data_IF_129984048197
#
_entry.id   IF_129984048197
#
_cell.length_a   1.000
_cell.length_b   1.000
_cell.length_c   1.000
_cell.angle_alpha   90.00
_cell.angle_beta   90.00
_cell.angle_gamma   90.00
#
_symmetry.space_group_name_H-M   'P 1'
#
loop_
_entity.id
_entity.type
_entity.pdbx_description
1 polymer ?
#
# COMPACT_ATOMS: atom_id res chain seq x y z
N UNK A 1 -1.22 -51.42 -54.38
CA UNK A 1 -1.79 -50.95 -53.76
C UNK A 1 -1.63 -50.06 -52.50
N UNK A 2 -0.38 -49.26 -52.00
CA UNK A 2 0.35 -48.40 -51.02
C UNK A 2 0.56 -47.58 -51.04
N UNK A 3 1.19 -46.69 -52.31
CA UNK A 3 1.45 -45.39 -52.72
C UNK A 3 1.18 -44.26 -52.75
N UNK A 4 -0.25 -44.20 -52.87
CA UNK A 4 -0.86 -43.26 -53.13
C UNK A 4 -1.44 -42.59 -51.85
N UNK A 5 -1.43 -43.36 -51.26
CA UNK A 5 -2.18 -42.96 -49.64
C UNK A 5 -1.43 -42.51 -48.43
N UNK A 6 -0.26 -42.78 -48.77
CA UNK A 6 1.34 -42.14 -48.28
C UNK A 6 1.46 -40.71 -48.52
N UNK A 7 1.35 -40.61 -49.70
CA UNK A 7 1.76 -38.91 -50.73
C UNK A 7 -0.07 -37.93 -50.34
N UNK A 8 -0.80 -38.55 -50.29
CA UNK A 8 -1.99 -37.84 -49.23
C UNK A 8 -1.81 -37.16 -48.46
N UNK A 9 -1.36 -38.16 -47.03
CA UNK A 9 -1.53 -38.38 -46.02
C UNK A 9 -0.20 -37.06 -45.59
N UNK A 10 0.77 -37.00 -45.92
CA UNK A 10 1.78 -35.82 -45.82
C UNK A 10 1.57 -34.16 -46.79
N UNK A 11 0.80 -34.41 -47.40
CA UNK A 11 0.41 -32.84 -48.13
C UNK A 11 -1.02 -32.16 -47.29
N UNK A 12 -1.98 -33.70 -46.57
CA UNK A 12 -2.43 -32.91 -45.51
C UNK A 12 -2.12 -32.21 -44.36
N UNK A 13 -0.86 -32.87 -43.45
CA UNK A 13 -0.30 -32.64 -42.26
C UNK A 13 0.53 -31.67 -42.90
N UNK A 14 1.01 -30.98 -44.06
CA UNK A 14 1.85 -29.85 -44.36
C UNK A 14 0.76 -28.79 -44.30
N UNK A 15 -0.26 -29.14 -44.60
CA UNK A 15 -1.54 -28.07 -44.72
C UNK A 15 -2.32 -27.12 -43.46
N UNK A 16 -2.28 -28.47 -42.74
CA UNK A 16 -2.89 -28.35 -41.18
C UNK A 16 -1.52 -27.86 -40.28
N UNK A 17 -0.52 -28.04 -40.74
CA UNK A 17 1.09 -27.52 -40.02
C UNK A 17 1.23 -25.25 -40.39
N UNK A 18 0.38 -25.40 -41.75
CA UNK A 18 0.61 -23.77 -42.27
C UNK A 18 -0.58 -23.21 -41.46
N UNK A 19 -1.84 -23.71 -41.12
CA UNK A 19 -3.08 -23.48 -40.94
C UNK A 19 -2.62 -22.87 -39.22
N UNK A 20 -2.24 -24.06 -38.33
CA UNK A 20 -1.50 -23.79 -37.22
C UNK A 20 -0.64 -22.45 -36.87
N UNK A 21 0.37 -22.82 -37.69
CA UNK A 21 1.34 -21.71 -37.41
C UNK A 21 0.65 -20.63 -37.86
N UNK A 22 -0.38 -20.36 -39.01
CA UNK A 22 -1.26 -18.53 -39.20
C UNK A 22 -1.63 -18.48 -37.59
N UNK A 23 -2.64 -19.06 -37.05
CA UNK A 23 -3.43 -19.14 -35.86
C UNK A 23 -2.91 -18.51 -34.69
N UNK A 24 -1.38 -19.38 -34.72
CA UNK A 24 -0.44 -19.03 -33.78
C UNK A 24 -0.21 -17.38 -33.76
N UNK A 25 -0.03 -17.24 -35.21
CA UNK A 25 0.63 -15.48 -35.31
C UNK A 25 -0.56 -15.04 -35.22
N UNK A 26 -1.39 -15.30 -35.58
CA UNK A 26 -3.16 -14.22 -35.49
C UNK A 26 -3.14 -13.93 -33.86
N UNK A 27 -3.06 -15.28 -32.91
CA UNK A 27 -3.54 -15.18 -31.53
C UNK A 27 -1.69 -14.24 -31.14
N UNK A 28 -0.89 -13.77 -31.99
CA UNK A 28 0.12 -13.09 -31.14
C UNK A 28 0.24 -12.17 -31.50
N UNK A 29 -0.61 -11.44 -32.72
CA UNK A 29 -1.21 -10.19 -32.85
C UNK A 29 -2.43 -9.84 -32.74
N UNK A 30 -3.61 -10.41 -32.04
CA UNK A 30 -4.40 -10.28 -31.19
C UNK A 30 -4.40 -9.53 -29.63
N UNK A 31 -3.28 -10.39 -29.05
CA UNK A 31 -2.95 -10.08 -27.88
C UNK A 31 -2.65 -8.39 -27.84
N UNK A 32 -2.33 -7.68 -28.69
CA UNK A 32 -2.52 -6.36 -28.58
C UNK A 32 -3.86 -5.52 -29.23
N UNK A 33 -4.60 -6.32 -28.87
CA UNK A 33 -6.43 -4.90 -28.89
C UNK A 33 -6.46 -4.80 -27.72
N UNK A 34 -5.84 -3.44 -27.78
CA UNK A 34 -5.88 -2.79 -26.27
C UNK A 34 -7.53 -2.90 -25.52
N UNK A 35 -7.75 -3.74 -24.42
CA UNK A 35 -8.82 -3.59 -23.75
C UNK A 35 -8.97 -1.78 -22.99
N UNK A 36 -9.82 -1.28 -24.26
CA UNK A 36 -10.42 0.16 -23.81
C UNK A 36 -11.22 -0.13 -22.61
N UNK A 37 -10.59 0.42 -21.54
CA UNK A 37 -11.31 0.89 -20.11
C UNK A 37 -9.86 -0.42 -18.90
N UNK A 38 -9.01 -0.64 -18.70
CA UNK A 38 -8.49 -0.93 -18.08
C UNK A 38 -7.43 0.08 -17.38
N UNK A 39 -7.02 0.49 -16.00
CA UNK A 39 -6.09 1.00 -15.85
C UNK A 39 -4.85 0.93 -16.24
N UNK A 40 -4.15 2.00 -17.11
CA UNK A 40 -2.64 1.72 -17.96
C UNK A 40 -1.97 1.88 -16.37
N UNK A 41 -0.94 1.21 -15.94
CA UNK A 41 0.22 1.72 -14.96
C UNK A 41 1.18 2.41 -16.01
N UNK A 42 1.19 3.06 -14.67
CA UNK A 42 2.48 4.06 -14.85
C UNK A 42 4.06 4.03 -15.99
N UNK A 43 4.44 3.26 -15.74
CA UNK A 43 5.12 2.73 -16.67
C UNK A 43 4.90 2.59 -18.24
N UNK A 44 3.89 1.93 -18.16
CA UNK A 44 3.21 1.76 -19.51
C UNK A 44 2.55 3.49 -20.38
N UNK A 45 2.26 4.15 -19.52
CA UNK A 45 1.84 5.58 -20.26
C UNK A 45 3.18 6.18 -20.61
N UNK A 46 4.01 5.94 -19.80
CA UNK A 46 5.20 6.62 -19.88
C UNK A 46 6.71 6.35 -21.49
N UNK A 47 6.32 4.80 -21.24
CA UNK A 47 7.18 4.34 -22.69
C UNK A 47 6.28 4.99 -23.66
N UNK A 48 5.12 4.52 -23.77
CA UNK A 48 4.44 5.24 -25.28
C UNK A 48 4.38 6.80 -25.53
N UNK A 49 5.55 7.57 -24.95
CA UNK A 49 5.47 8.94 -25.34
C UNK A 49 4.50 9.81 -25.05
N UNK A 50 3.18 9.57 -24.82
CA UNK A 50 2.00 10.21 -24.44
C UNK A 50 2.05 10.94 -24.06
N UNK A 51 2.26 12.62 -24.75
CA UNK A 51 1.68 13.78 -23.80
C UNK A 51 0.59 13.62 -23.26
N UNK A 52 -0.05 13.24 -22.07
CA UNK A 52 -1.08 12.94 -21.90
C UNK A 52 -1.36 14.96 -20.75
N UNK A 53 -1.27 15.38 -21.73
CA UNK A 53 -2.41 17.10 -21.81
C UNK A 53 -3.71 16.47 -21.30
N UNK A 54 -3.72 16.92 -20.45
CA UNK A 54 -5.24 16.83 -19.69
C UNK A 54 -6.36 16.03 -19.54
N UNK A 55 -6.18 14.75 -18.75
CA UNK A 55 -7.61 15.07 -17.89
C UNK A 55 -7.04 13.91 -16.74
N UNK A 56 -6.73 14.31 -15.33
CA UNK A 56 -6.41 14.48 -14.43
C UNK A 56 -7.89 14.06 -14.05
N UNK A 57 -8.41 12.75 -13.76
CA UNK A 57 -9.42 12.42 -13.67
C UNK A 57 -9.63 12.31 -12.16
N UNK A 58 -9.52 13.31 -11.56
CA UNK A 58 -9.54 13.57 -9.85
C UNK A 58 -10.57 12.67 -9.15
N UNK A 59 -11.45 12.10 -10.27
CA UNK A 59 -12.45 11.04 -9.48
C UNK A 59 -11.57 10.05 -8.57
N UNK A 60 -10.45 10.05 -8.78
CA UNK A 60 -9.75 8.79 -7.53
C UNK A 60 -8.83 9.75 -6.83
N UNK A 61 -9.07 10.68 -6.14
CA UNK A 61 -8.43 11.43 -5.02
C UNK A 61 -9.52 10.92 -4.30
N UNK A 62 -9.15 9.14 -3.77
CA UNK A 62 -10.33 8.57 -2.58
C UNK A 62 -9.68 9.92 -1.71
N UNK A 63 -11.09 10.67 -1.41
CA UNK A 63 -11.69 11.06 -0.53
C UNK A 63 -11.94 10.16 0.49
N UNK A 64 -10.76 9.82 1.65
CA UNK A 64 -10.61 8.98 2.29
C UNK A 64 -12.03 9.53 3.32
N UNK A 65 -13.15 8.76 3.60
CA UNK A 65 -14.04 9.46 4.38
C UNK A 65 -13.67 10.19 5.50
N UNK A 66 -14.04 10.81 5.39
CA UNK A 66 -14.01 12.62 6.74
C UNK A 66 -13.36 11.59 8.42
N UNK A 67 -14.54 11.11 8.64
CA UNK A 67 -14.38 9.73 9.33
C UNK A 67 -13.31 9.25 9.77
N UNK A 68 -12.44 8.62 8.34
CA UNK A 68 -10.97 8.35 8.64
C UNK A 68 -10.05 9.16 9.39
N UNK A 69 -10.33 10.57 9.09
CA UNK A 69 -9.36 11.37 9.50
C UNK A 69 -9.38 11.61 11.10
N UNK A 70 -9.90 11.03 11.86
CA UNK A 70 -10.25 11.73 13.41
C UNK A 70 -10.29 10.70 13.56
N UNK A 71 -10.24 9.42 13.22
CA UNK A 71 -10.08 7.84 14.44
C UNK A 71 -8.11 7.31 13.99
N UNK A 72 -7.93 7.11 15.58
CA UNK A 72 -6.88 6.34 15.54
C UNK A 72 -7.01 5.20 15.91
N UNK A 73 -6.42 4.09 15.03
CA UNK A 73 -6.43 2.39 15.56
C UNK A 73 -5.09 2.33 16.37
N UNK A 74 -5.31 1.77 17.88
CA UNK A 74 -4.41 1.12 18.87
C UNK A 74 -4.31 -0.19 18.60
N UNK A 75 -3.41 -0.95 18.31
CA UNK A 75 -3.01 -2.14 18.28
C UNK A 75 -2.74 -2.83 19.38
N UNK A 76 -3.44 -3.83 20.08
CA UNK A 76 -3.45 -4.00 21.40
C UNK A 76 -2.67 -5.44 20.98
N UNK A 77 -1.33 -5.88 21.55
CA UNK A 77 -0.59 -7.67 21.06
C UNK A 77 -0.92 -8.70 22.36
N UNK A 78 -1.42 -8.24 23.68
CA UNK A 78 -1.25 -8.97 24.95
C UNK A 78 -2.94 -8.87 25.21
N UNK A 79 -3.07 -10.72 25.20
CA UNK A 79 -4.26 -10.96 25.35
C UNK A 79 -5.24 -10.51 26.44
N UNK A 80 -4.55 -10.80 27.46
CA UNK A 80 -5.55 -9.92 28.88
C UNK A 80 -5.91 -9.08 28.79
N UNK A 81 -4.88 -7.87 27.73
CA UNK A 81 -5.49 -6.60 28.20
C UNK A 81 -6.51 -6.56 27.35
N UNK A 82 -6.37 -6.85 25.86
CA UNK A 82 -7.59 -7.11 25.32
C UNK A 82 -9.29 -7.64 25.91
N UNK A 83 -9.00 -9.10 26.41
CA UNK A 83 -9.99 -9.60 27.53
C UNK A 83 -10.30 -8.20 28.47
N UNK A 84 -9.48 -7.91 29.35
CA UNK A 84 -9.93 -6.98 30.06
C UNK A 84 -10.36 -5.58 29.71
N UNK A 85 -10.31 -4.48 28.45
CA UNK A 85 -10.77 -3.70 27.57
C UNK A 85 -12.16 -4.67 26.96
N UNK A 86 -12.39 -5.81 26.68
CA UNK A 86 -13.40 -5.95 26.19
C UNK A 86 -14.59 -6.19 27.14
N UNK A 87 -14.76 -6.24 28.53
CA UNK A 87 -15.36 -6.46 29.39
C UNK A 87 -16.13 -5.02 29.43
N UNK A 88 -15.21 -3.87 29.29
CA UNK A 88 -15.49 -2.30 29.76
C UNK A 88 -16.89 -2.17 29.08
N UNK A 89 -17.59 -1.80 29.49
CA UNK A 89 -18.50 -0.66 28.38
C UNK A 89 -17.84 0.47 27.55
N UNK A 90 -18.46 0.86 26.18
CA UNK A 90 -17.96 1.52 25.58
C UNK A 90 -18.08 3.39 26.30
N UNK A 91 -18.50 3.77 27.72
CA UNK A 91 -18.28 4.73 28.55
C UNK A 91 -17.57 4.41 29.30
N UNK A 92 -17.04 3.32 30.02
CA UNK A 92 -15.93 3.00 30.81
C UNK A 92 -15.13 3.27 29.80
N UNK A 93 -14.82 2.49 28.35
CA UNK A 93 -13.67 2.69 27.35
C UNK A 93 -13.37 4.16 27.08
N UNK A 94 -14.24 4.74 27.19
CA UNK A 94 -14.04 6.24 26.78
C UNK A 94 -13.15 6.94 27.93
N UNK A 95 -14.13 6.52 29.35
CA UNK A 95 -13.24 7.59 30.44
C UNK A 95 -11.89 6.87 30.84
N UNK A 96 -11.60 5.93 30.37
CA UNK A 96 -9.86 5.16 30.67
C UNK A 96 -9.52 6.14 29.41
N UNK A 97 -9.36 5.84 28.27
CA UNK A 97 -8.85 6.64 27.25
C UNK A 97 -8.62 8.02 27.60
N UNK A 98 -9.57 9.10 28.14
CA UNK A 98 -9.68 10.31 28.29
C UNK A 98 -8.45 10.46 29.94
N UNK A 99 -8.39 9.71 30.28
CA UNK A 99 -7.62 9.25 31.86
C UNK A 99 -6.20 9.09 31.67
N UNK A 100 -5.81 8.10 30.34
CA UNK A 100 -4.60 7.70 29.85
C UNK A 100 -3.87 8.96 29.28
N UNK A 101 -4.86 9.97 28.53
CA UNK A 101 -4.16 11.11 28.13
C UNK A 101 -4.15 12.16 28.86
N UNK A 102 -4.96 12.32 29.80
CA UNK A 102 -5.33 13.66 31.18
C UNK A 102 -3.89 12.84 31.81
N UNK A 103 -3.29 11.81 32.22
CA UNK A 103 -2.25 11.15 32.43
C UNK A 103 -1.13 11.58 32.09
N UNK A 104 -0.99 11.89 31.00
CA UNK A 104 0.47 12.53 30.64
C UNK A 104 1.01 13.24 30.71
N UNK A 105 2.18 13.34 31.17
CA UNK A 105 2.81 15.07 31.47
C UNK A 105 2.90 16.07 30.29
N UNK A 106 2.07 15.91 29.12
CA UNK A 106 2.10 16.42 27.97
C UNK A 106 1.14 17.24 28.17
N UNK A 107 1.54 18.81 27.74
CA UNK A 107 0.50 20.36 27.64
C UNK A 107 -0.33 20.10 26.17
N UNK A 108 0.52 19.56 25.46
CA UNK A 108 -0.10 19.62 24.08
C UNK A 108 -1.43 18.06 23.70
N UNK A 109 -1.24 17.28 24.71
CA UNK A 109 -2.40 16.07 24.38
C UNK A 109 -3.43 16.24 25.76
N UNK A 110 -2.78 16.85 27.14
CA UNK A 110 -3.60 16.73 28.32
C UNK A 110 -5.11 17.14 28.13
N UNK A 111 -5.11 17.72 27.30
CA UNK A 111 -6.38 18.59 26.87
C UNK A 111 -7.13 18.36 26.08
N UNK A 112 -7.03 17.18 24.97
CA UNK A 112 -7.78 16.66 24.14
C UNK A 112 -8.40 15.64 25.30
N UNK A 113 -9.81 15.64 24.85
CA UNK A 113 -10.59 15.12 25.00
C UNK A 113 -11.49 13.77 23.65
N UNK A 114 -11.62 12.55 23.86
CA UNK A 114 -12.24 11.63 22.82
C UNK A 114 -13.68 11.60 22.77
N UNK A 115 -14.29 11.88 21.42
CA UNK A 115 -15.66 11.72 21.39
C UNK A 115 -16.18 9.82 21.84
N UNK A 116 -15.70 9.21 21.51
CA UNK A 116 -15.52 7.73 21.52
C UNK A 116 -14.31 6.92 21.71
N UNK A 117 -14.66 5.54 22.12
CA UNK A 117 -13.32 5.14 22.61
C UNK A 117 -14.20 3.04 22.28
N UNK A 118 -14.01 2.68 21.46
CA UNK A 118 -14.49 1.30 21.34
C UNK A 118 -13.37 0.07 20.81
N UNK A 119 -13.55 -1.31 21.56
CA UNK A 119 -12.86 -2.43 21.07
C UNK A 119 -13.04 -2.82 19.67
N UNK A 120 -12.31 -3.24 18.72
CA UNK A 120 -12.95 -3.80 17.78
C UNK A 120 -12.61 -5.16 17.50
N UNK A 121 -13.21 -5.66 16.76
CA UNK A 121 -13.70 -7.49 16.45
C UNK A 121 -12.31 -8.19 16.49
N UNK A 122 -11.36 -7.84 16.08
CA UNK A 122 -9.88 -7.67 15.88
C UNK A 122 -9.61 -7.66 17.25
N UNK A 123 -9.82 -7.25 18.43
CA UNK A 123 -9.24 -7.16 19.78
C UNK A 123 -8.84 -5.43 19.30
N UNK A 124 -8.38 -4.94 18.60
CA UNK A 124 -7.45 -3.56 18.70
C UNK A 124 -8.59 -2.49 19.13
N UNK A 125 -8.15 -1.56 19.43
CA UNK A 125 -8.97 0.09 20.05
C UNK A 125 -8.97 1.06 18.93
N UNK A 126 -10.47 1.50 18.85
CA UNK A 126 -10.74 2.70 17.80
C UNK A 126 -10.95 4.00 18.63
N UNK A 127 -10.23 5.04 18.59
CA UNK A 127 -10.20 6.07 19.21
C UNK A 127 -10.79 7.52 18.10
N UNK A 128 -12.12 7.58 18.84
CA UNK A 128 -12.00 9.02 17.86
C UNK A 128 -11.79 10.65 18.45
N UNK A 129 -11.99 11.49 17.81
CA UNK A 129 -11.43 12.76 17.90
C UNK A 129 -12.54 13.65 17.71
N UNK A 130 -12.59 14.86 18.44
CA UNK A 130 -13.43 16.00 17.88
C UNK A 130 -13.06 16.36 16.47
N UNK A 131 -11.70 16.83 16.03
CA UNK A 131 -11.09 17.30 15.19
C UNK A 131 -9.67 16.52 14.69
N UNK A 132 -9.43 16.86 13.69
CA UNK A 132 -8.42 15.91 12.87
C UNK A 132 -6.76 16.32 13.35
N UNK A 133 -7.10 17.88 13.62
CA UNK A 133 -5.95 18.15 14.25
C UNK A 133 -5.19 17.79 15.89
N UNK A 134 -6.59 17.42 16.37
CA UNK A 134 -6.43 16.45 17.56
C UNK A 134 -6.16 15.33 17.60
N UNK A 135 -6.57 14.48 16.67
CA UNK A 135 -5.70 13.29 15.90
C UNK A 135 -4.70 13.17 15.70
N UNK A 136 -4.23 14.10 14.67
CA UNK A 136 -2.61 13.81 14.59
C UNK A 136 -1.64 14.75 15.86
N UNK A 137 -2.24 15.29 16.84
CA UNK A 137 -1.53 15.54 18.03
C UNK A 137 -1.80 14.27 18.62
N UNK A 138 -2.48 13.75 18.80
CA UNK A 138 -2.89 12.25 19.71
C UNK A 138 -1.62 11.34 19.30
N UNK A 139 -1.58 11.39 17.54
CA UNK A 139 -0.52 10.68 16.95
C UNK A 139 0.83 11.08 16.71
N UNK A 140 1.11 11.75 16.96
CA UNK A 140 2.31 12.72 17.24
C UNK A 140 2.94 12.06 18.54
N UNK A 141 2.40 12.49 19.77
CA UNK A 141 2.56 12.10 20.91
C UNK A 141 2.20 10.64 21.87
N UNK A 142 2.16 9.76 20.71
CA UNK A 142 1.72 8.46 21.39
C UNK A 142 2.58 7.58 22.40
N UNK A 143 3.95 8.02 21.98
CA UNK A 143 4.71 7.06 23.58
C UNK A 143 4.10 8.09 25.27
N UNK A 144 3.28 9.07 25.12
CA UNK A 144 2.74 9.72 25.88
C UNK A 144 1.72 8.56 27.04
N UNK A 145 0.97 8.26 26.27
CA UNK A 145 -0.31 8.05 26.47
C UNK A 145 -0.79 6.45 26.30
N UNK A 146 -0.14 6.25 25.34
CA UNK A 146 -0.81 4.48 24.86
C UNK A 146 -0.40 3.69 25.50
N UNK A 147 1.05 3.79 26.35
CA UNK A 147 1.41 2.76 27.17
C UNK A 147 0.50 2.64 28.32
N UNK A 148 -0.27 3.58 28.94
CA UNK A 148 -0.88 3.93 29.76
C UNK A 148 -2.23 3.28 29.56
N UNK A 149 -2.86 2.84 28.34
CA UNK A 149 -4.00 2.08 28.05
C UNK A 149 -3.79 0.35 28.58
N UNK A 150 -2.42 -0.42 28.60
CA UNK A 150 -2.25 -1.38 29.19
C UNK A 150 -1.03 -1.92 27.87
N UNK A 151 -0.34 -2.83 29.13
CA UNK A 151 0.68 -3.72 28.19
C UNK A 151 0.26 -4.21 26.63
N UNK A 152 1.44 -3.64 25.95
CA UNK A 152 1.63 -4.29 24.58
C UNK A 152 0.31 -3.64 23.86
N UNK A 153 0.60 -2.32 23.85
CA UNK A 153 -0.59 -1.14 23.07
C UNK A 153 0.40 -0.58 22.71
N UNK A 154 0.06 -0.18 20.93
CA UNK A 154 0.76 0.68 19.90
C UNK A 154 -0.04 1.19 19.12
N UNK A 155 0.27 2.15 18.67
CA UNK A 155 -0.56 2.95 18.02
C UNK A 155 -0.42 2.03 16.40
N UNK A 156 -1.51 2.07 15.47
CA UNK A 156 -1.35 1.48 14.25
C UNK A 156 -1.00 2.46 13.24
N UNK A 157 0.09 2.36 13.28
CA UNK A 157 0.91 2.79 11.81
C UNK A 157 0.64 2.33 10.20
N UNK A 158 -0.17 3.07 9.66
CA UNK A 158 -0.57 2.67 8.15
C UNK A 158 0.60 2.84 7.43
N UNK A 159 1.22 1.81 7.20
CA UNK A 159 1.78 1.74 6.25
C UNK A 159 1.91 1.32 5.06
N UNK A 160 2.12 2.38 3.97
CA UNK A 160 1.69 1.90 2.47
C UNK A 160 3.07 1.45 1.73
N UNK A 161 2.51 -0.16 1.32
CA UNK A 161 3.82 -0.70 0.61
C UNK A 161 3.56 -0.37 -0.97
N UNK A 162 4.28 0.23 -1.68
CA UNK A 162 4.16 0.30 -3.13
C UNK A 162 5.56 -0.48 -3.60
N UNK A 163 5.11 -1.54 -4.65
CA UNK A 163 6.32 -2.10 -5.25
C UNK A 163 5.82 -1.64 -6.93
N UNK A 164 7.30 -1.52 -7.14
CA UNK A 164 7.97 -0.48 -8.25
C UNK A 164 8.75 -1.49 -9.24
N UNK A 165 8.02 -2.00 -10.31
CA UNK A 165 8.55 -2.95 -11.04
C UNK A 165 9.84 -2.30 -12.36
N UNK A 166 10.62 -3.35 -12.63
CA UNK A 166 11.38 -2.83 -13.83
C UNK A 166 12.61 -2.08 -13.58
N UNK A 167 12.92 -2.05 -12.24
CA UNK A 167 14.26 -0.89 -11.65
C UNK A 167 15.81 -1.48 -12.19
N UNK A 168 16.57 -1.23 -12.40
CA UNK A 168 17.24 -1.51 -13.17
C UNK A 168 18.77 -1.74 -11.89
N UNK A 169 19.37 -2.63 -12.12
CA UNK A 169 19.72 -3.40 -10.74
C UNK A 169 21.27 -2.40 -10.46
N UNK A 170 21.67 -1.75 -11.18
CA UNK A 170 22.88 -0.84 -11.24
C UNK A 170 22.55 0.39 -11.32
N UNK A 171 21.35 0.34 -10.90
CA UNK A 171 21.05 2.37 -10.73
C UNK A 171 20.74 2.48 -9.34
N UNK A 172 20.56 1.42 -8.35
CA UNK A 172 19.58 1.96 -7.45
C UNK A 172 20.16 1.54 -6.36
N UNK A 173 21.09 2.09 -5.44
CA UNK A 173 21.83 1.94 -4.04
C UNK A 173 20.73 1.55 -3.33
N UNK A 174 20.42 0.26 -3.21
CA UNK A 174 19.59 0.09 -1.41
C UNK A 174 20.31 0.17 -0.20
N UNK A 175 21.58 0.09 -0.11
CA UNK A 175 22.21 0.06 0.80
C UNK A 175 22.29 1.78 1.83
N UNK A 176 22.12 2.44 0.73
CA UNK A 176 22.40 3.67 0.38
C UNK A 176 21.07 4.49 0.92
N UNK A 177 20.46 4.32 2.08
CA UNK A 177 18.91 4.28 2.55
C UNK A 177 19.03 5.78 2.60
N UNK A 178 19.34 6.65 3.22
CA UNK A 178 19.05 8.14 3.33
C UNK A 178 19.28 8.79 1.96
N UNK A 179 20.28 8.42 1.11
CA UNK A 179 20.48 9.19 0.33
C UNK A 179 18.99 8.69 -1.23
N UNK A 180 18.84 7.76 -1.48
CA UNK A 180 17.86 7.52 -1.96
C UNK A 180 16.40 7.30 -1.52
N UNK A 181 16.23 7.98 -0.41
CA UNK A 181 14.97 8.24 0.35
C UNK A 181 15.18 9.71 0.41
N UNK A 182 15.67 10.63 0.36
CA UNK A 182 16.05 11.92 0.18
C UNK A 182 15.49 12.17 -1.52
N UNK A 183 16.28 11.47 -2.22
CA UNK A 183 15.70 11.65 -3.99
C UNK A 183 14.64 11.54 -4.27
N UNK A 184 14.01 10.09 -3.63
CA UNK A 184 12.58 9.94 -4.02
C UNK A 184 11.96 10.83 -3.49
N UNK A 185 11.85 11.53 -2.37
CA UNK A 185 10.89 12.37 -1.65
C UNK A 185 10.84 13.21 -1.94
N UNK A 186 11.92 13.97 -2.87
CA UNK A 186 12.46 15.29 -3.34
C UNK A 186 11.71 15.27 -4.99
N UNK A 187 12.03 14.49 -4.95
CA UNK A 187 11.58 13.96 -6.62
C UNK A 187 9.58 14.11 -6.72
N UNK A 188 9.07 13.71 -5.38
CA UNK A 188 7.89 13.58 -5.64
C UNK A 188 6.66 14.25 -4.84
N UNK A 189 7.93 15.38 -3.84
CA UNK A 189 7.07 16.96 -3.29
C UNK A 189 6.14 17.41 -3.67
N UNK A 190 5.87 17.62 -4.76
CA UNK A 190 4.42 17.93 -5.35
C UNK A 190 3.30 17.60 -5.31
N UNK A 191 3.82 16.06 -5.09
CA UNK A 191 2.40 15.25 -4.92
C UNK A 191 1.97 14.79 -3.77
N UNK A 192 3.40 14.56 -2.91
CA UNK A 192 3.23 13.84 -1.78
C UNK A 192 3.77 14.83 -0.31
N UNK A 193 3.49 15.77 -0.38
CA UNK A 193 4.36 16.72 0.20
C UNK A 193 4.64 16.40 2.09
N UNK A 194 4.22 15.68 2.15
CA UNK A 194 4.15 14.99 3.97
C UNK A 194 4.19 13.47 4.40
N UNK A 195 4.85 13.04 3.19
CA UNK A 195 5.08 11.47 3.37
C UNK A 195 6.40 11.11 3.59
N UNK A 196 6.57 10.53 4.48
CA UNK A 196 7.71 9.99 4.88
C UNK A 196 8.19 8.17 4.26
N UNK A 197 9.38 8.27 3.88
CA UNK A 197 9.85 6.79 3.64
C UNK A 197 10.26 6.17 4.91
N UNK A 198 9.98 4.96 4.94
CA UNK A 198 10.30 4.18 6.44
C UNK A 198 11.34 2.60 5.54
N UNK A 199 10.88 2.14 4.80
CA UNK A 199 11.91 1.25 4.34
C UNK A 199 12.14 1.19 2.81
N UNK A 200 13.05 1.43 2.21
CA UNK A 200 13.42 0.87 0.90
C UNK A 200 14.11 -0.75 0.39
N UNK A 201 13.64 -1.65 -0.32
CA UNK A 201 14.48 -2.65 0.01
C UNK A 201 14.34 -3.14 -1.55
N UNK A 202 15.20 -4.18 -2.52
CA UNK A 202 14.79 -5.43 -3.22
C UNK A 202 13.73 -5.78 -2.69
N UNK A 203 12.76 -5.96 -3.11
CA UNK A 203 11.42 -7.82 -3.15
C UNK A 203 12.21 -9.11 -3.57
N UNK A 204 13.02 -8.73 -4.07
CA UNK A 204 14.32 -10.56 -4.35
C UNK A 204 15.30 -10.11 -3.80
N UNK A 205 15.60 -10.92 -2.37
CA UNK A 205 16.91 -11.36 -2.00
C UNK A 205 17.98 -11.15 -3.10
N UNK A 206 18.17 -11.51 -4.00
CA UNK A 206 19.28 -11.93 -4.70
C UNK A 206 18.87 -10.80 -6.26
N UNK A 207 18.94 -9.23 -6.54
CA UNK A 207 18.48 -8.96 -7.78
C UNK A 207 20.08 -8.72 -8.59
N UNK A 208 21.23 -9.17 -7.89
CA UNK A 208 22.43 -9.02 -8.85
C UNK A 208 22.47 -9.87 -10.15
N UNK A 209 21.87 -10.58 -10.58
CA UNK A 209 21.18 -11.36 -11.36
C UNK A 209 21.25 -11.09 -12.76
N UNK A 210 20.01 -10.48 -12.15
CA UNK A 210 18.93 -9.72 -13.29
C UNK A 210 19.49 -8.32 -13.67
N UNK A 211 19.00 -8.05 -14.91
CA UNK A 211 19.37 -6.60 -15.19
C UNK A 211 18.59 -5.72 -14.81
N UNK A 212 17.24 -5.75 -14.13
CA UNK A 212 16.19 -5.46 -13.66
C UNK A 212 15.29 -6.41 -12.77
N UNK A 213 14.69 -5.47 -11.85
CA UNK A 213 14.09 -5.99 -10.64
C UNK A 213 13.12 -5.20 -9.69
N UNK A 214 12.57 -5.34 -8.91
CA UNK A 214 11.58 -4.82 -8.46
C UNK A 214 11.81 -4.50 -6.86
N UNK A 215 11.22 -3.50 -6.90
CA UNK A 215 11.80 -2.92 -5.13
C UNK A 215 10.18 -2.36 -4.79
N UNK A 216 10.30 -2.62 -3.30
CA UNK A 216 9.52 -2.09 -2.18
C UNK A 216 9.64 -0.89 -1.55
N UNK A 217 8.77 -0.15 -1.31
CA UNK A 217 8.91 0.89 -0.53
C UNK A 217 7.79 1.30 0.37
N UNK A 218 7.90 0.90 1.37
CA UNK A 218 7.13 1.58 2.68
C UNK A 218 7.15 3.13 2.95
N UNK A 219 5.59 3.58 2.62
CA UNK A 219 5.53 5.00 3.08
C UNK A 219 4.82 4.80 4.19
N UNK A 220 5.18 6.35 5.21
CA UNK A 220 3.98 6.73 6.18
C UNK A 220 4.08 8.16 6.37
#
# INVERSE_FOLDING_TARGET
MAGETATVAVTEAAEVGKTVAAMARDIKSKGTQHQIGGPISYAAAAAHGALIANTYSTQNAHNAPSLMQREIIVNIRNAQTIQHLRAMNPRIMKAHVDTAIAQSENEHIAKITTISANQLKSGDLSIRTATNSEMQTLHKFTDDWVPQLGSGTLVHTYIYKVIIHSIRTSMMNTEGFKEVKAEILQANKAFLPTADIKYIGWLTRRPRNNSMSSIIIEFT
#
